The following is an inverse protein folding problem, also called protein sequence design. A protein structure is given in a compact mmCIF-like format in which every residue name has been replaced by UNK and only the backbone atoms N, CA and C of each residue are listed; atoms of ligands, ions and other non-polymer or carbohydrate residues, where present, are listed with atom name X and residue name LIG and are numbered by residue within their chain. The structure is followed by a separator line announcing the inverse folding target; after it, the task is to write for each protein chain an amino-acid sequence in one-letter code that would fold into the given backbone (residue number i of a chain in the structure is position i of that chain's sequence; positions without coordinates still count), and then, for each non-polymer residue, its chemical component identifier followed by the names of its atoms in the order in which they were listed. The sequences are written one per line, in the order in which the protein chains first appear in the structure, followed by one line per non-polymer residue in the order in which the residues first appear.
data_IF_378951447284
#
_entry.id   IF_378951447284
#
_cell.length_a   1.000
_cell.length_b   1.000
_cell.length_c   1.000
_cell.angle_alpha   90.00
_cell.angle_beta   90.00
_cell.angle_gamma   90.00
#
_symmetry.space_group_name_H-M   'P 1'
#
loop_
_entity.id
_entity.type
_entity.pdbx_description
1 polymer ?
#
# COMPACT_ATOMS: atom_id res chain seq x y z
N UNK A 1 28.69 38.43 -15.83
CA UNK A 1 27.87 37.32 -16.91
C UNK A 1 26.55 37.63 -16.47
N UNK A 2 26.09 36.94 -15.20
CA UNK A 2 24.91 36.21 -14.64
C UNK A 2 23.92 37.64 -14.33
N UNK A 3 24.17 39.14 -14.23
CA UNK A 3 23.38 40.07 -14.09
C UNK A 3 22.78 40.20 -15.23
N UNK A 4 23.12 40.49 -16.41
CA UNK A 4 22.83 40.92 -17.52
C UNK A 4 22.05 39.36 -18.48
N UNK A 5 22.21 38.56 -17.64
CA UNK A 5 21.07 37.31 -18.35
C UNK A 5 20.06 37.39 -17.49
N UNK A 6 19.94 37.52 -16.33
CA UNK A 6 18.84 37.73 -15.55
C UNK A 6 18.20 39.36 -15.73
N UNK A 7 18.72 40.14 -16.39
CA UNK A 7 18.07 41.92 -16.83
C UNK A 7 17.28 41.50 -18.19
N UNK A 8 18.23 40.65 -18.70
CA UNK A 8 17.77 40.11 -20.42
C UNK A 8 16.35 39.41 -19.92
N UNK A 9 16.17 38.27 -19.00
CA UNK A 9 15.26 37.31 -19.24
C UNK A 9 14.17 37.99 -18.47
N UNK A 10 14.27 39.08 -17.89
CA UNK A 10 13.38 39.81 -16.98
C UNK A 10 12.76 40.61 -18.09
N UNK A 11 13.43 41.08 -18.81
CA UNK A 11 12.85 41.72 -20.05
C UNK A 11 11.98 41.17 -21.27
N UNK A 12 12.37 40.15 -21.43
CA UNK A 12 11.51 38.95 -22.17
C UNK A 12 10.06 38.44 -21.71
N UNK A 13 10.61 38.38 -20.49
CA UNK A 13 9.12 38.02 -19.51
C UNK A 13 7.80 38.85 -19.35
N UNK A 14 8.63 40.15 -19.23
CA UNK A 14 7.86 41.44 -19.74
C UNK A 14 7.35 42.04 -20.99
N UNK A 15 7.86 41.54 -21.65
CA UNK A 15 7.37 42.00 -23.05
C UNK A 15 6.48 40.27 -23.71
N UNK A 16 6.46 39.29 -22.98
CA UNK A 16 5.77 38.26 -22.99
C UNK A 16 4.26 38.76 -22.55
N UNK A 17 4.71 39.35 -21.31
CA UNK A 17 2.93 39.35 -20.54
C UNK A 17 2.60 40.27 -21.24
N UNK A 18 3.08 41.56 -21.54
CA UNK A 18 2.35 42.77 -22.37
C UNK A 18 1.94 42.43 -23.66
N UNK A 19 2.45 41.15 -24.87
CA UNK A 19 2.05 40.47 -25.91
C UNK A 19 0.28 40.21 -25.46
N UNK A 20 0.64 39.29 -24.25
CA UNK A 20 -0.37 38.10 -23.62
C UNK A 20 -1.59 39.33 -23.55
N UNK A 21 -0.89 39.93 -22.92
CA UNK A 21 -2.23 41.03 -21.94
C UNK A 21 -2.99 42.06 -23.17
N UNK A 22 -2.31 42.16 -24.57
CA UNK A 22 -2.98 42.61 -25.51
C UNK A 22 -3.75 41.79 -26.76
N UNK A 23 -3.49 40.73 -26.61
CA UNK A 23 -4.19 39.52 -27.19
C UNK A 23 -4.83 39.11 -26.34
N UNK A 24 -5.51 38.93 -25.39
CA UNK A 24 -6.36 39.06 -24.69
C UNK A 24 -7.69 40.16 -24.56
N UNK A 25 -6.97 41.50 -24.52
CA UNK A 25 -7.73 42.25 -24.89
C UNK A 25 -8.59 42.54 -26.43
N UNK A 26 -8.06 42.09 -26.67
CA UNK A 26 -8.26 42.17 -28.74
C UNK A 26 -9.25 40.60 -29.41
N UNK A 27 -9.48 39.73 -28.09
CA UNK A 27 -10.54 38.89 -28.52
C UNK A 27 -11.46 38.82 -28.24
N UNK A 28 -12.15 38.42 -29.34
CA UNK A 28 -13.96 38.58 -28.89
C UNK A 28 -14.67 38.15 -27.89
N UNK A 29 -15.73 38.08 -27.59
CA UNK A 29 -15.96 37.60 -26.35
C UNK A 29 -16.67 35.87 -26.46
N UNK A 30 -16.68 35.48 -27.81
CA UNK A 30 -17.09 33.72 -27.81
C UNK A 30 -15.74 33.06 -28.08
N UNK A 31 -14.19 34.09 -28.08
CA UNK A 31 -12.92 33.58 -27.84
C UNK A 31 -12.96 33.42 -26.71
N UNK A 32 -13.31 34.29 -25.53
CA UNK A 32 -13.39 34.46 -24.47
C UNK A 32 -13.89 33.21 -23.60
N UNK A 33 -15.31 32.75 -24.22
CA UNK A 33 -15.80 31.81 -23.79
C UNK A 33 -15.50 30.25 -23.90
N UNK A 34 -14.88 30.27 -25.27
CA UNK A 34 -14.20 29.01 -25.65
C UNK A 34 -12.85 28.99 -24.89
N UNK A 35 -11.94 29.59 -24.62
CA UNK A 35 -11.30 29.70 -23.84
C UNK A 35 -11.24 28.75 -22.29
N UNK A 36 -12.30 29.75 -21.69
CA UNK A 36 -12.64 29.68 -20.44
C UNK A 36 -13.10 28.19 -20.39
N UNK A 37 -14.08 27.46 -21.27
CA UNK A 37 -14.54 26.05 -21.39
C UNK A 37 -13.38 25.14 -21.60
N UNK A 38 -12.55 25.52 -22.58
CA UNK A 38 -11.28 24.66 -22.70
C UNK A 38 -10.50 24.42 -20.95
N UNK A 39 -10.27 25.73 -20.81
CA UNK A 39 -9.35 25.54 -19.54
C UNK A 39 -10.26 24.42 -18.33
N UNK A 40 -11.72 25.06 -18.37
CA UNK A 40 -12.09 24.24 -17.42
C UNK A 40 -12.50 22.52 -18.04
N UNK A 41 -11.96 22.36 -19.32
CA UNK A 41 -11.94 20.82 -19.83
C UNK A 41 -10.66 20.41 -19.37
N UNK A 42 -9.79 21.20 -19.70
CA UNK A 42 -8.03 20.72 -18.93
C UNK A 42 -7.80 20.62 -17.95
N UNK A 43 -8.59 21.60 -16.94
CA UNK A 43 -8.24 21.28 -15.55
C UNK A 43 -9.30 19.75 -15.01
N UNK A 44 -10.42 19.71 -15.44
CA UNK A 44 -11.33 18.16 -15.28
C UNK A 44 -10.54 17.61 -15.53
N UNK A 45 -9.57 16.75 -16.60
CA UNK A 45 -8.79 16.09 -17.69
C UNK A 45 -7.43 15.78 -16.39
N UNK A 46 -6.83 16.88 -16.23
CA UNK A 46 -5.41 16.71 -14.95
C UNK A 46 -6.45 15.95 -13.61
N UNK A 47 -7.59 16.49 -13.09
CA UNK A 47 -7.94 15.90 -12.37
C UNK A 47 -7.97 14.41 -12.30
N UNK A 48 -8.96 14.07 -13.54
CA UNK A 48 -9.28 12.99 -13.65
C UNK A 48 -7.73 11.92 -13.73
N UNK A 49 -6.69 12.48 -14.65
CA UNK A 49 -5.66 11.44 -14.69
C UNK A 49 -4.47 11.64 -13.22
N UNK A 50 -5.10 12.77 -12.51
CA UNK A 50 -4.80 12.35 -10.90
C UNK A 50 -4.98 11.41 -10.16
N UNK A 51 -6.29 11.48 -10.47
CA UNK A 51 -7.24 10.64 -9.38
C UNK A 51 -7.11 9.23 -9.94
N UNK A 52 -6.85 9.23 -11.39
CA UNK A 52 -6.28 7.70 -11.62
C UNK A 52 -5.51 7.19 -11.60
N UNK A 53 -4.04 7.96 -11.58
CA UNK A 53 -2.91 7.50 -10.82
C UNK A 53 -2.61 7.00 -9.99
N UNK A 54 -3.43 8.26 -8.47
CA UNK A 54 -3.26 8.03 -7.31
C UNK A 54 -4.15 6.76 -7.06
N UNK A 55 -5.19 6.24 -7.82
CA UNK A 55 -6.01 5.33 -7.28
C UNK A 55 -4.94 3.82 -7.56
N UNK A 56 -4.72 4.26 -9.08
CA UNK A 56 -3.98 2.86 -9.98
C UNK A 56 -2.26 2.37 -9.00
N UNK A 57 -1.95 3.53 -8.69
CA UNK A 57 -0.64 3.69 -8.32
C UNK A 57 -0.01 3.73 -6.84
N UNK A 58 -0.81 4.70 -6.26
CA UNK A 58 -0.21 4.71 -4.58
C UNK A 58 -1.16 4.07 -4.01
N UNK A 59 -2.48 4.21 -3.65
CA UNK A 59 -3.49 3.64 -2.52
C UNK A 59 -4.91 2.54 -3.19
N UNK A 60 -4.62 1.43 -2.81
CA UNK A 60 -6.18 1.01 -2.94
C UNK A 60 -7.07 0.88 -1.50
N UNK A 61 -8.18 1.12 -1.91
CA UNK A 61 -9.26 0.79 -0.59
C UNK A 61 -9.58 -0.71 -0.78
N UNK A 62 -9.65 -1.22 0.73
CA UNK A 62 -10.17 -2.25 0.46
C UNK A 62 -10.78 -2.68 2.06
N UNK A 63 -11.86 -3.78 1.70
CA UNK A 63 -12.73 -3.79 2.77
C UNK A 63 -12.13 -4.84 3.75
N UNK A 64 -11.88 -5.21 5.10
CA UNK A 64 -11.41 -6.41 5.49
C UNK A 64 -12.95 -7.49 5.70
N UNK A 65 -12.56 -8.90 5.60
CA UNK A 65 -13.35 -9.82 5.54
C UNK A 65 -12.93 -10.48 6.31
N UNK A 66 -13.89 -11.42 7.78
CA UNK A 66 -12.98 -12.34 8.48
C UNK A 66 -12.48 -11.68 9.95
N UNK A 67 -12.29 -12.87 10.42
CA UNK A 67 -11.98 -12.36 11.66
C UNK A 67 -10.39 -13.13 12.00
N UNK A 68 -9.87 -13.44 10.81
CA UNK A 68 -8.24 -13.86 10.92
C UNK A 68 -7.18 -12.49 11.41
N UNK A 69 -7.28 -11.58 11.17
CA UNK A 69 -6.58 -10.39 11.90
C UNK A 69 -7.81 -10.15 13.25
N UNK A 70 -8.36 -10.61 13.54
CA UNK A 70 -8.63 -9.68 14.54
C UNK A 70 -8.38 -9.88 16.04
N UNK A 71 -7.94 -8.65 17.06
CA UNK A 71 -7.85 -8.36 17.72
C UNK A 71 -6.53 -6.70 16.96
N UNK A 72 -6.50 -7.01 15.91
CA UNK A 72 -5.67 -5.76 15.28
C UNK A 72 -6.85 -5.11 14.42
N UNK A 73 -7.30 -5.84 13.24
CA UNK A 73 -8.17 -5.38 12.41
C UNK A 73 -9.55 -6.47 12.93
N UNK A 74 -10.79 -6.00 12.52
CA UNK A 74 -11.84 -6.29 12.25
C UNK A 74 -12.74 -6.84 11.14
N UNK A 75 -14.01 -7.58 11.01
CA UNK A 75 -14.63 -7.81 9.90
C UNK A 75 -15.29 -6.31 9.35
N UNK A 76 -15.86 -5.86 8.34
CA UNK A 76 -16.07 -4.72 8.15
C UNK A 76 -15.33 -3.86 8.31
N UNK A 77 -14.18 -3.41 8.66
CA UNK A 77 -13.16 -2.23 8.41
C UNK A 77 -12.57 -2.10 7.05
N UNK A 78 -12.77 -1.05 6.65
CA UNK A 78 -11.98 -0.45 5.49
C UNK A 78 -11.06 0.13 5.51
N UNK A 79 -9.92 0.03 4.86
CA UNK A 79 -8.23 0.40 4.62
C UNK A 79 -8.18 0.69 3.47
N UNK A 80 -7.15 2.05 3.87
CA UNK A 80 -6.64 2.26 2.42
C UNK A 80 -4.63 1.72 2.69
N UNK A 81 -4.28 0.71 1.17
CA UNK A 81 -3.26 -0.13 1.06
C UNK A 81 -2.34 1.23 0.28
N UNK A 82 -0.99 1.03 1.14
CA UNK A 82 -0.09 1.79 0.20
C UNK A 82 0.78 1.02 -0.22
N UNK A 83 0.48 1.12 -1.78
CA UNK A 83 0.59 0.09 -2.90
C UNK A 83 2.51 0.90 -3.10
N UNK A 84 2.96 2.13 -2.78
CA UNK A 84 3.73 2.64 -3.24
C UNK A 84 5.34 2.30 -2.30
N UNK A 85 5.15 2.24 -1.33
CA UNK A 85 6.33 2.19 -0.58
C UNK A 85 7.33 0.90 -0.53
N UNK A 86 6.23 -0.17 -1.21
CA UNK A 86 7.12 -1.33 -1.64
C UNK A 86 8.26 -0.93 -3.43
N UNK A 87 7.53 -0.17 -3.75
CA UNK A 87 8.59 0.38 -5.11
C UNK A 87 9.86 0.74 -4.28
N UNK A 88 10.12 1.16 -3.32
CA UNK A 88 11.51 2.08 -2.90
C UNK A 88 11.84 1.58 -1.26
N UNK A 89 11.38 0.39 -1.26
CA UNK A 89 11.93 -0.35 0.43
C UNK A 89 11.29 -1.65 0.10
N UNK A 90 12.05 -2.55 0.64
CA UNK A 90 11.33 -3.70 1.07
C UNK A 90 10.29 -4.06 2.37
N UNK A 91 9.74 -4.83 2.13
CA UNK A 91 8.64 -5.16 3.35
C UNK A 91 9.58 -5.65 4.07
N UNK A 92 8.85 -5.60 5.96
CA UNK A 92 9.65 -5.67 7.21
C UNK A 92 8.76 -6.38 7.78
N UNK A 93 9.63 -7.14 9.03
CA UNK A 93 8.67 -7.56 10.00
C UNK A 93 7.48 -7.00 10.34
N UNK A 94 6.83 -7.55 11.03
CA UNK A 94 5.53 -7.10 11.37
C UNK A 94 4.19 -6.72 10.67
N UNK A 95 4.95 -5.43 9.52
CA UNK A 95 4.04 -5.08 8.74
C UNK A 95 2.76 -6.02 8.01
N UNK A 96 1.68 -5.63 8.31
CA UNK A 96 0.46 -6.19 7.85
C UNK A 96 0.63 -6.08 6.25
N UNK A 97 0.62 -6.98 5.22
CA UNK A 97 0.02 -6.90 4.03
C UNK A 97 -0.74 -7.22 3.25
N UNK A 98 -1.15 -6.82 2.21
CA UNK A 98 -2.61 -7.20 1.14
C UNK A 98 -1.80 -8.48 -0.01
N UNK A 99 -2.27 -9.18 -0.37
CA UNK A 99 -1.73 -10.25 -1.37
C UNK A 99 -2.79 -11.05 -1.66
N UNK A 100 -2.92 -11.50 -3.58
CA UNK A 100 -3.86 -12.74 -4.18
C UNK A 100 -3.64 -13.52 -3.35
N UNK A 101 -4.88 -14.65 -3.60
CA UNK A 101 -5.49 -15.55 -3.18
C UNK A 101 -4.89 -16.70 -3.78
N UNK A 102 -4.43 -17.32 -4.47
CA UNK A 102 -3.88 -17.75 -5.67
C UNK A 102 -4.96 -19.18 -6.12
N UNK A 103 -5.64 -19.56 -5.15
CA UNK A 103 -6.75 -20.39 -5.48
C UNK A 103 -8.30 -20.23 -5.69
N UNK A 104 -8.45 -18.68 -5.66
CA UNK A 104 -10.21 -18.30 -6.20
C UNK A 104 -9.45 -16.80 -6.69
N UNK A 105 -10.06 -16.53 -7.58
CA UNK A 105 -10.47 -14.85 -8.58
C UNK A 105 -11.04 -14.15 -7.79
N UNK A 106 -9.98 -12.79 -7.30
CA UNK A 106 -10.83 -11.55 -6.63
C UNK A 106 -10.56 -11.82 -5.72
N UNK A 107 -9.83 -12.81 -4.99
CA UNK A 107 -9.81 -12.89 -3.52
C UNK A 107 -8.42 -13.05 -3.12
N UNK A 108 -8.65 -11.50 -1.95
CA UNK A 108 -7.07 -11.11 -1.29
C UNK A 108 -7.42 -11.37 0.01
N UNK A 109 -6.29 -11.69 0.96
CA UNK A 109 -5.50 -11.42 1.86
C UNK A 109 -5.06 -10.86 2.49
N UNK A 110 -5.38 -10.74 4.02
CA UNK A 110 -4.54 -9.97 4.81
C UNK A 110 -3.85 -10.83 5.79
N UNK A 111 -2.86 -10.22 5.83
CA UNK A 111 -1.85 -11.10 7.20
C UNK A 111 -0.89 -9.96 7.34
N UNK A 112 0.10 -10.53 8.72
CA UNK A 112 1.34 -9.53 9.24
C UNK A 112 2.71 -10.42 8.47
N UNK A 113 3.32 -9.90 8.13
CA UNK A 113 5.17 -10.26 8.19
C UNK A 113 5.48 -10.94 9.07
N UNK A 114 5.31 -12.17 9.22
CA UNK A 114 6.47 -12.84 10.46
C UNK A 114 7.76 -13.16 10.04
N UNK A 115 7.96 -13.81 8.74
CA UNK A 115 9.30 -14.32 8.35
C UNK A 115 9.56 -13.10 7.51
N UNK A 116 11.07 -13.33 7.16
CA UNK A 116 11.61 -12.41 6.39
C UNK A 116 12.82 -12.96 5.46
N UNK A 117 12.99 -12.83 4.24
CA UNK A 117 13.95 -13.49 3.17
C UNK A 117 15.08 -13.96 3.65
N UNK A 118 15.49 -15.28 3.75
CA UNK A 118 16.81 -15.65 3.83
C UNK A 118 16.88 -16.45 5.38
N UNK A 119 15.49 -16.14 5.97
CA UNK A 119 15.48 -16.83 7.88
C UNK A 119 14.71 -18.13 7.35
N UNK A 120 14.90 -18.50 9.08
CA UNK A 120 14.35 -20.02 9.24
C UNK A 120 13.22 -19.92 10.09
N UNK A 121 12.11 -20.37 9.83
CA UNK A 121 11.16 -20.30 10.52
C UNK A 121 10.56 -22.07 10.93
N UNK A 122 10.62 -21.83 12.42
CA UNK A 122 9.47 -23.12 12.74
C UNK A 122 8.79 -22.63 13.78
N UNK A 123 7.63 -23.60 14.09
CA UNK A 123 6.62 -23.66 15.31
C UNK A 123 6.87 -24.96 16.13
N UNK A 124 7.22 -24.30 17.15
CA UNK A 124 7.71 -25.65 18.45
C UNK A 124 6.45 -25.19 19.50
N UNK A 125 6.05 -26.26 19.86
CA UNK A 125 4.83 -25.75 20.71
C UNK A 125 3.84 -24.82 20.55
N UNK A 126 3.67 -24.22 19.61
CA UNK A 126 2.90 -23.41 19.29
C UNK A 126 3.31 -21.87 19.36
N UNK A 127 4.80 -21.68 19.51
CA UNK A 127 5.54 -20.38 19.62
C UNK A 127 6.20 -20.18 17.80
N UNK A 128 6.54 -19.24 17.39
CA UNK A 128 7.10 -19.01 16.57
C UNK A 128 8.36 -18.80 16.58
N UNK A 129 9.31 -19.45 16.08
CA UNK A 129 11.08 -19.58 16.21
C UNK A 129 11.69 -18.98 14.80
N UNK A 130 12.41 -17.95 15.04
CA UNK A 130 13.47 -17.81 13.26
C UNK A 130 15.04 -17.64 13.90
N UNK A 131 15.48 -18.45 13.15
CA UNK A 131 16.43 -19.15 12.77
C UNK A 131 17.35 -19.92 14.53
N UNK A 132 16.17 -20.46 15.18
CA UNK A 132 16.08 -20.91 15.97
C UNK A 132 15.88 -20.69 17.27
N UNK A 133 15.74 -18.97 17.52
CA UNK A 133 15.82 -18.06 18.50
C UNK A 133 14.08 -17.83 18.64
N UNK A 134 13.19 -18.21 19.83
CA UNK A 134 12.07 -17.75 19.88
C UNK A 134 11.59 -16.37 19.43
N UNK A 135 10.72 -15.95 18.63
CA UNK A 135 10.38 -14.74 18.60
C UNK A 135 9.16 -14.35 19.61
N UNK A 136 9.67 -13.00 20.12
CA UNK A 136 9.18 -12.17 20.69
C UNK A 136 7.85 -11.23 20.45
N UNK A 137 6.51 -11.70 20.27
CA UNK A 137 5.73 -11.14 19.40
C UNK A 137 4.07 -10.62 20.43
N UNK A 138 3.76 -10.10 20.15
CA UNK A 138 2.56 -9.66 21.04
C UNK A 138 1.16 -9.56 20.72
N UNK A 139 1.28 -10.20 19.06
CA UNK A 139 -0.33 -10.31 18.33
C UNK A 139 -1.35 -11.25 18.38
N UNK A 140 -0.37 -12.52 19.11
CA UNK A 140 -1.03 -13.52 18.69
C UNK A 140 -1.91 -13.61 20.15
N UNK A 141 -3.28 -14.01 20.04
CA UNK A 141 -4.48 -14.02 20.99
C UNK A 141 -3.79 -15.34 21.92
N UNK A 142 -3.77 -16.02 21.19
CA UNK A 142 -3.65 -17.37 21.94
C UNK A 142 -2.68 -17.98 21.23
N UNK A 143 -1.87 -19.33 22.26
CA UNK A 143 -1.00 -20.26 21.60
C UNK A 143 -1.50 -21.07 20.84
N UNK A 144 -0.99 -21.27 19.65
CA UNK A 144 -0.96 -21.62 18.00
C UNK A 144 -1.38 -23.42 18.16
N UNK A 145 -2.49 -23.38 18.14
CA UNK A 145 -2.98 -25.34 18.15
C UNK A 145 -2.29 -26.21 17.12
N UNK A 146 -1.58 -25.33 15.79
CA UNK A 146 -1.86 -26.14 14.34
C UNK A 146 -0.40 -25.21 14.13
N UNK A 147 1.22 -26.08 13.76
CA UNK A 147 1.85 -25.55 13.06
C UNK A 147 2.05 -25.91 11.74
N UNK A 148 1.27 -26.79 11.26
CA UNK A 148 1.11 -26.46 9.76
C UNK A 148 2.42 -27.33 9.07
N UNK A 149 3.17 -26.54 7.86
CA UNK A 149 4.06 -26.88 7.28
C UNK A 149 5.31 -26.44 7.81
N UNK A 150 5.04 -25.52 9.13
CA UNK A 150 6.26 -24.82 9.71
C UNK A 150 6.29 -25.85 11.10
N UNK A 151 5.66 -26.88 11.19
CA UNK A 151 6.20 -27.90 12.21
C UNK A 151 7.64 -28.38 11.99
N UNK A 152 8.18 -28.63 10.78
CA UNK A 152 9.42 -28.34 10.24
C UNK A 152 10.01 -27.40 10.31
N UNK A 153 11.45 -26.85 9.83
CA UNK A 153 11.94 -26.11 9.80
C UNK A 153 12.17 -25.63 8.35
N UNK A 154 11.77 -24.05 7.61
CA UNK A 154 11.44 -23.49 6.25
C UNK A 154 12.37 -22.61 6.85
N UNK A 155 13.48 -22.81 5.55
CA UNK A 155 14.45 -21.78 5.14
C UNK A 155 13.82 -20.85 3.99
N UNK A 156 13.96 -19.66 4.30
CA UNK A 156 12.58 -18.52 3.15
C UNK A 156 13.86 -18.51 2.38
N UNK A 157 13.85 -18.56 0.80
CA UNK A 157 14.41 -17.87 -0.05
C UNK A 157 14.83 -16.43 -0.15
N UNK A 158 15.47 -15.97 -0.86
CA UNK A 158 15.67 -14.53 -1.03
C UNK A 158 14.76 -13.36 -1.40
N UNK A 159 13.91 -13.74 -1.76
CA UNK A 159 12.25 -12.83 -1.80
C UNK A 159 11.14 -13.36 -1.18
N UNK A 160 11.47 -14.03 -0.44
CA UNK A 160 10.15 -15.29 0.17
C UNK A 160 9.88 -15.01 1.83
N UNK A 161 8.81 -14.50 1.81
CA UNK A 161 7.94 -13.99 3.32
C UNK A 161 7.05 -15.30 3.85
N UNK A 162 6.81 -15.25 5.44
CA UNK A 162 6.05 -15.72 5.66
C UNK A 162 4.96 -15.40 6.57
N UNK A 163 3.82 -15.71 6.68
CA UNK A 163 2.95 -14.61 7.07
C UNK A 163 2.02 -15.62 7.76
N UNK A 164 1.45 -15.03 8.93
CA UNK A 164 0.47 -15.35 10.13
C UNK A 164 -0.81 -14.09 9.94
N UNK A 165 -1.75 -15.31 10.40
CA UNK A 165 -3.11 -13.94 10.75
C UNK A 165 -2.74 -13.39 12.47
N UNK A 166 -3.14 -12.47 12.95
CA UNK A 166 -3.07 -12.38 14.40
C UNK A 166 -3.69 -12.89 15.22
N UNK A 167 -4.79 -13.56 14.36
CA UNK A 167 -6.06 -14.87 15.14
C UNK A 167 -5.40 -16.14 14.82
N UNK A 168 -4.35 -16.59 15.18
CA UNK A 168 -3.42 -17.78 14.90
C UNK A 168 -4.31 -18.85 14.94
N UNK A 169 -5.22 -19.31 15.51
CA UNK A 169 -6.40 -20.23 15.71
C UNK A 169 -7.57 -20.33 14.37
N UNK A 170 -7.88 -18.88 14.00
CA UNK A 170 -9.44 -19.03 12.84
C UNK A 170 -8.12 -18.14 11.66
N UNK A 171 -7.26 -18.91 11.30
CA UNK A 171 -6.69 -18.25 10.45
C UNK A 171 -5.63 -19.25 9.05
N UNK A 172 -6.00 -19.01 7.89
CA UNK A 172 -5.69 -19.62 6.71
C UNK A 172 -4.46 -18.76 6.14
N UNK A 173 -3.28 -18.86 6.40
CA UNK A 173 -1.85 -18.49 5.83
C UNK A 173 -0.70 -19.10 6.11
N UNK A 174 0.50 -18.69 5.85
CA UNK A 174 1.44 -19.17 5.26
C UNK A 174 1.62 -21.21 5.89
N UNK A 175 1.15 -21.39 7.21
CA UNK A 175 0.76 -22.43 7.86
C UNK A 175 -0.10 -23.68 6.98
N UNK A 176 -0.59 -23.10 6.51
CA UNK A 176 -1.05 -23.90 5.43
C UNK A 176 -0.31 -23.90 3.73
N UNK A 177 -0.91 -25.35 3.24
CA UNK A 177 0.26 -25.23 1.83
C UNK A 177 -0.83 -24.42 0.97
N UNK A 178 -1.96 -24.37 0.92
CA UNK A 178 -2.35 -23.49 0.32
C UNK A 178 -1.99 -21.94 -0.09
N UNK A 179 -2.23 -21.62 0.95
CA UNK A 179 -1.12 -19.93 0.94
C UNK A 179 0.44 -20.50 0.84
N UNK A 180 1.07 -21.20 1.84
CA UNK A 180 2.63 -21.24 1.75
C UNK A 180 3.03 -20.06 1.55
N UNK A 181 4.61 -20.06 1.56
CA UNK A 181 5.37 -19.05 1.73
C UNK A 181 5.12 -18.13 0.50
N UNK A 182 5.28 -16.68 0.52
CA UNK A 182 4.46 -15.59 -0.50
C UNK A 182 5.68 -15.09 -0.85
N UNK A 183 6.08 -14.49 -2.46
CA UNK A 183 7.19 -14.24 -3.04
C UNK A 183 6.86 -12.69 -2.59
N UNK A 184 7.60 -11.95 -3.15
CA UNK A 184 7.80 -10.58 -3.15
C UNK A 184 7.18 -9.50 -3.98
N UNK A 185 6.77 -10.34 -5.14
CA UNK A 185 6.12 -9.54 -6.27
C UNK A 185 4.64 -9.67 -6.06
N UNK A 186 4.40 -10.54 -5.32
CA UNK A 186 2.69 -11.22 -4.63
C UNK A 186 2.30 -9.82 -4.02
N UNK A 187 3.36 -9.31 -3.18
CA UNK A 187 2.63 -8.25 -1.73
C UNK A 187 2.54 -6.91 -2.83
N UNK A 188 0.74 -6.96 -2.93
CA UNK A 188 0.34 -5.65 -3.15
C UNK A 188 0.67 -4.10 -2.60
N UNK A 189 1.12 -4.73 -1.74
CA UNK A 189 1.00 -3.73 -0.60
C UNK A 189 0.64 -3.63 0.94
N UNK A 190 0.99 -2.70 1.64
CA UNK A 190 0.76 -2.77 3.39
C UNK A 190 -0.40 -1.56 4.15
N UNK A 191 -1.42 -2.19 4.41
CA UNK A 191 -2.31 -1.50 5.11
C UNK A 191 -1.88 -0.21 5.75
N UNK A 192 -2.19 0.69 5.60
CA UNK A 192 -1.93 2.05 5.80
C UNK A 192 -2.94 2.81 6.67
N UNK A 193 -4.03 3.18 6.27
CA UNK A 193 -5.24 3.88 7.31
C UNK A 193 -6.17 2.99 6.95
N UNK A 194 -6.92 3.38 8.43
CA UNK A 194 -8.11 2.82 8.71
C UNK A 194 -9.10 3.69 8.86
N UNK A 195 -10.13 4.05 7.60
CA UNK A 195 -10.89 4.99 7.27
C UNK A 195 -12.36 4.78 7.43
N UNK A 196 -12.71 3.07 8.34
CA UNK A 196 -13.96 3.07 8.13
C UNK A 196 -14.01 1.95 9.47
N UNK A 197 -14.77 1.95 10.52
CA UNK A 197 -15.42 2.95 10.91
C UNK A 197 -14.81 3.84 11.72
N UNK A 198 -15.74 5.04 11.48
CA UNK A 198 -15.06 6.31 11.77
C UNK A 198 -14.38 6.34 13.52
N UNK A 199 -15.14 5.86 14.11
CA UNK A 199 -14.65 5.87 15.79
C UNK A 199 -13.02 5.03 15.62
N UNK A 200 -12.60 4.48 14.79
CA UNK A 200 -11.35 3.68 14.74
C UNK A 200 -10.26 3.95 13.78
N UNK A 201 -10.64 5.56 13.00
CA UNK A 201 -10.08 5.69 12.46
C UNK A 201 -8.36 6.48 12.84
N UNK A 202 -7.65 5.98 11.83
CA UNK A 202 -6.09 6.18 12.24
C UNK A 202 -5.31 5.64 11.50
N UNK A 203 -3.98 5.64 11.49
CA UNK A 203 -2.64 4.67 10.67
C UNK A 203 -3.30 3.15 11.32
N UNK A 204 -2.73 2.15 11.03
CA UNK A 204 -2.66 0.63 11.29
C UNK A 204 -1.29 0.74 11.98
N UNK A 205 -1.32 -0.10 13.01
CA UNK A 205 -0.19 -0.04 13.82
C UNK A 205 0.10 -1.67 13.31
N UNK A 206 1.58 -1.45 13.18
CA UNK A 206 2.06 -2.63 13.07
C UNK A 206 3.12 -3.25 13.88
N UNK A 207 3.57 -2.56 14.90
CA UNK A 207 4.57 -2.74 16.27
C UNK A 207 4.05 -2.85 17.12
#
# INVERSE_FOLDING_TARGET
MARRYRYEYRQRKKAREKARAVRLANMSDREKELREILGWIGYIVIIICATYLIVTYVGQRTKVSGDSMMNTLHDGDNLIVDKISYRFRDPKRYEIIVFPFHHQEDTYYIKRIIGLPGETIQIIEGYVYINGEQLNEHYGREVMLKAGIAEEPITLGADEYFVLGDNRNASSDSRETAVGVLHRDELIGRAWVRIWPLKDFGVVVHE
#
